data_IF_134346219991
#
_entry.id   IF_134346219991
#
_cell.length_a   1.000
_cell.length_b   1.000
_cell.length_c   1.000
_cell.angle_alpha   90.00
_cell.angle_beta   90.00
_cell.angle_gamma   90.00
#
_symmetry.space_group_name_H-M   'P 1'
#
loop_
_entity.id
_entity.type
_entity.pdbx_description
1 polymer ?
#
# COMPACT_ATOMS: atom_id res chain seq x y z
N UNK A 1 21.60 24.31 1.87
CA UNK A 1 21.62 23.40 1.03
C UNK A 1 22.00 23.70 -0.78
N UNK A 2 23.04 23.78 -1.21
CA UNK A 2 23.05 23.94 -2.63
C UNK A 2 21.56 23.69 -3.53
N UNK A 3 21.19 24.73 -4.07
CA UNK A 3 19.94 23.76 -5.20
C UNK A 3 20.26 23.02 -5.66
N UNK A 4 18.91 21.86 -5.80
CA UNK A 4 18.94 20.48 -6.41
C UNK A 4 18.67 20.97 -7.67
N UNK A 5 19.11 20.21 -8.86
CA UNK A 5 18.72 20.13 -10.27
C UNK A 5 17.42 19.86 -10.72
N UNK A 6 16.66 20.57 -11.47
CA UNK A 6 15.20 20.07 -11.80
C UNK A 6 14.86 18.22 -12.53
N UNK A 7 14.58 18.30 -11.94
CA UNK A 7 13.58 16.83 -12.32
C UNK A 7 13.69 16.64 -13.78
N UNK A 8 12.59 17.76 -13.99
CA UNK A 8 12.14 17.67 -15.34
C UNK A 8 13.18 17.89 -16.09
N UNK A 9 14.00 18.86 -16.05
CA UNK A 9 14.98 19.30 -17.03
C UNK A 9 16.24 18.58 -17.30
N UNK A 10 16.65 17.98 -15.92
CA UNK A 10 17.86 17.09 -16.13
C UNK A 10 17.62 16.10 -15.06
N UNK A 11 17.20 14.87 -15.20
CA UNK A 11 16.83 13.56 -14.29
C UNK A 11 17.70 13.11 -13.98
N UNK A 12 19.25 13.25 -14.65
CA UNK A 12 20.35 12.56 -14.52
C UNK A 12 21.38 13.32 -13.39
N UNK A 13 21.49 14.45 -13.70
CA UNK A 13 21.79 15.28 -12.21
C UNK A 13 20.89 15.72 -10.76
N UNK A 14 19.76 15.65 -10.99
CA UNK A 14 19.02 15.59 -10.09
C UNK A 14 19.09 14.12 -9.45
N UNK A 15 18.95 13.01 -9.95
CA UNK A 15 19.73 11.77 -9.05
C UNK A 15 20.74 11.60 -8.69
N UNK A 16 21.65 11.71 -8.96
CA UNK A 16 23.26 11.80 -8.67
C UNK A 16 22.98 13.34 -7.50
N UNK A 17 22.72 14.37 -7.52
CA UNK A 17 22.35 15.13 -6.32
C UNK A 17 21.56 13.79 -4.99
N UNK A 18 20.90 13.37 -5.47
CA UNK A 18 20.27 12.78 -4.59
C UNK A 18 20.58 11.35 -3.69
N UNK A 19 21.68 10.57 -5.26
CA UNK A 19 22.10 9.75 -4.07
C UNK A 19 23.40 9.82 -3.41
N UNK A 20 24.18 11.17 -3.69
CA UNK A 20 25.24 11.84 -3.03
C UNK A 20 24.93 12.12 -1.74
N UNK A 21 23.54 13.21 -1.39
CA UNK A 21 22.95 13.31 -0.14
C UNK A 21 22.63 11.76 0.62
N UNK A 22 21.88 11.11 0.02
CA UNK A 22 21.38 9.57 0.76
C UNK A 22 22.78 9.39 1.56
N UNK A 23 23.79 9.08 0.35
CA UNK A 23 25.14 8.42 0.50
C UNK A 23 26.02 9.27 1.62
N UNK A 24 25.62 10.44 1.67
CA UNK A 24 26.29 10.90 2.79
C UNK A 24 25.80 10.79 4.31
N UNK A 25 24.41 10.95 4.68
CA UNK A 25 23.61 10.38 5.17
C UNK A 25 23.49 9.37 5.79
N UNK A 26 23.66 8.15 5.08
CA UNK A 26 23.38 7.11 4.81
C UNK A 26 24.59 6.09 4.85
N UNK A 27 25.50 6.17 5.46
CA UNK A 27 26.55 5.80 5.14
C UNK A 27 26.73 4.31 5.15
N UNK A 28 26.94 3.01 4.32
CA UNK A 28 26.81 1.91 4.40
C UNK A 28 27.88 1.17 5.80
N UNK A 29 28.43 2.19 6.71
CA UNK A 29 29.24 1.44 7.55
C UNK A 29 28.55 1.74 9.09
N UNK A 30 27.74 2.70 8.83
CA UNK A 30 26.65 2.92 9.82
C UNK A 30 26.12 2.29 10.24
N UNK A 31 25.28 1.11 11.39
CA UNK A 31 24.20 0.41 12.20
C UNK A 31 23.37 1.33 12.83
N UNK A 32 23.59 2.39 12.61
CA UNK A 32 22.57 3.09 13.63
C UNK A 32 23.09 4.78 13.62
N UNK A 33 21.98 5.33 13.73
CA UNK A 33 21.83 7.52 13.90
C UNK A 33 21.18 7.41 14.72
N UNK A 34 21.82 8.68 15.08
CA UNK A 34 21.27 9.55 16.49
C UNK A 34 19.71 10.28 16.17
N UNK A 35 19.01 9.60 17.22
CA UNK A 35 17.37 9.90 17.36
C UNK A 35 17.57 11.52 16.90
N UNK A 36 16.57 11.98 15.79
CA UNK A 36 15.85 12.86 15.87
C UNK A 36 14.82 13.41 16.03
N UNK A 37 14.45 12.51 16.73
CA UNK A 37 13.03 12.76 16.94
C UNK A 37 12.84 13.06 18.53
N UNK A 38 13.67 12.69 19.69
CA UNK A 38 13.47 13.38 21.03
C UNK A 38 13.16 14.57 21.31
N UNK A 39 13.44 15.35 20.51
CA UNK A 39 13.53 16.89 20.28
C UNK A 39 12.21 16.96 19.99
N UNK A 40 11.26 16.47 19.35
CA UNK A 40 9.87 16.78 18.51
C UNK A 40 8.87 16.59 19.86
N UNK A 41 8.70 16.05 20.93
CA UNK A 41 7.91 16.10 21.96
C UNK A 41 6.65 17.09 22.05
N UNK A 42 7.22 18.37 21.71
CA UNK A 42 6.26 19.32 21.72
C UNK A 42 4.89 19.39 20.49
N UNK A 43 6.30 19.12 19.46
CA UNK A 43 5.50 18.79 18.03
C UNK A 43 4.42 17.94 17.76
N UNK A 44 5.15 16.43 18.32
CA UNK A 44 4.21 15.12 18.39
C UNK A 44 3.10 15.09 19.12
N UNK A 45 3.06 16.38 20.39
CA UNK A 45 1.66 16.60 21.01
C UNK A 45 0.34 17.31 20.51
N UNK A 46 1.19 18.03 19.55
CA UNK A 46 0.27 18.70 18.25
C UNK A 46 -0.67 17.70 17.73
N UNK A 47 0.59 16.71 17.13
CA UNK A 47 -0.27 15.37 15.58
C UNK A 47 -1.47 15.12 16.30
N UNK A 48 -1.18 14.66 18.06
CA UNK A 48 -2.07 13.73 18.72
C UNK A 48 -3.58 14.12 19.03
N UNK A 49 -3.83 15.44 18.46
CA UNK A 49 -4.96 16.06 18.11
C UNK A 49 -6.21 15.16 17.60
N UNK A 50 -7.36 15.42 17.41
CA UNK A 50 -8.28 14.48 16.79
C UNK A 50 -8.44 14.73 14.99
N UNK A 51 -7.53 15.79 14.71
CA UNK A 51 -7.50 15.99 12.98
C UNK A 51 -6.15 15.45 13.00
N UNK A 52 -5.18 15.69 13.68
CA UNK A 52 -3.62 14.90 13.15
C UNK A 52 -3.90 13.41 13.29
N UNK A 53 -4.78 12.43 14.36
CA UNK A 53 -5.11 11.51 14.24
C UNK A 53 -6.18 10.97 12.96
N UNK A 54 -7.19 11.73 12.66
CA UNK A 54 -7.57 11.83 11.51
C UNK A 54 -6.82 11.82 9.98
N UNK A 55 -5.96 12.62 10.06
CA UNK A 55 -4.79 12.58 9.04
C UNK A 55 -3.94 11.66 8.76
N UNK A 56 -3.86 11.02 10.25
CA UNK A 56 -2.52 9.63 9.96
C UNK A 56 -3.72 8.08 9.57
N UNK A 57 -4.85 8.06 9.90
CA UNK A 57 -5.21 6.64 9.58
C UNK A 57 -5.97 7.04 8.11
N UNK A 58 -5.91 8.11 7.53
CA UNK A 58 -6.50 8.82 6.25
C UNK A 58 -4.97 8.29 5.22
N UNK A 59 -4.16 8.61 6.04
CA UNK A 59 -2.61 7.70 5.05
C UNK A 59 -2.14 6.37 5.30
N UNK A 60 -2.81 6.22 6.48
CA UNK A 60 -2.48 4.19 6.71
C UNK A 60 -3.11 4.02 5.87
N UNK A 61 -4.67 4.20 5.59
CA UNK A 61 -5.56 3.69 4.75
C UNK A 61 -5.85 3.81 3.48
N UNK A 62 -4.93 5.04 2.93
CA UNK A 62 -3.70 5.12 1.53
C UNK A 62 -2.81 3.96 1.36
N UNK A 63 -2.05 3.67 2.18
CA UNK A 63 -0.81 3.00 2.48
C UNK A 63 -1.51 1.50 2.10
N UNK A 64 -2.30 1.11 2.90
CA UNK A 64 -2.82 -0.13 2.78
C UNK A 64 -3.63 -0.27 1.49
N UNK A 65 -4.54 0.37 1.01
CA UNK A 65 -4.88 0.39 -0.23
C UNK A 65 -3.77 0.57 -1.39
N UNK A 66 -2.94 1.24 -1.34
CA UNK A 66 -2.13 1.35 -2.53
C UNK A 66 -1.52 -0.04 -2.79
N UNK A 67 -0.87 -1.04 -1.33
CA UNK A 67 -0.56 -2.05 -1.31
C UNK A 67 -1.29 -3.23 -1.68
N UNK A 68 -2.51 -3.10 -1.45
CA UNK A 68 -3.34 -4.07 -1.92
C UNK A 68 -3.42 -4.06 -3.51
N UNK A 69 -3.64 -2.78 -3.65
CA UNK A 69 -3.67 -2.67 -5.51
C UNK A 69 -2.33 -3.30 -6.39
N UNK A 70 -1.09 -2.88 -5.85
CA UNK A 70 -0.05 -3.30 -6.28
C UNK A 70 -0.11 -4.90 -5.73
N UNK A 71 -0.36 -5.66 -4.50
CA UNK A 71 -0.16 -6.93 -4.88
C UNK A 71 -1.50 -7.97 -5.65
N UNK A 72 -1.91 -6.97 -6.16
CA UNK A 72 -3.14 -7.87 -6.95
C UNK A 72 -2.78 -7.68 -8.36
N UNK A 73 -1.98 -6.06 -9.08
CA UNK A 73 -1.25 -6.28 -10.28
C UNK A 73 -0.08 -7.03 -10.36
N UNK A 74 0.79 -6.74 -9.12
CA UNK A 74 2.30 -7.59 -9.47
C UNK A 74 2.09 -9.16 -9.54
N UNK A 75 0.71 -9.41 -8.86
CA UNK A 75 0.16 -10.67 -8.79
C UNK A 75 0.03 -11.23 -9.99
N UNK A 76 -0.83 -10.38 -10.92
CA UNK A 76 -1.57 -10.99 -12.06
C UNK A 76 0.19 -10.48 -13.17
N UNK A 77 1.04 -9.70 -13.46
CA UNK A 77 1.92 -9.18 -13.96
C UNK A 77 3.05 -10.37 -13.47
N UNK A 78 3.40 -10.45 -12.43
CA UNK A 78 4.43 -11.85 -12.33
C UNK A 78 3.89 -13.32 -12.94
N UNK A 79 2.83 -13.81 -12.35
CA UNK A 79 2.58 -14.66 -12.66
C UNK A 79 1.83 -14.91 -14.11
N UNK A 80 1.39 -14.39 -14.78
CA UNK A 80 0.78 -14.29 -16.79
C UNK A 80 1.75 -13.70 -17.50
N UNK A 81 2.53 -12.45 -17.10
CA UNK A 81 3.26 -11.77 -18.39
C UNK A 81 4.39 -11.76 -17.75
N UNK A 82 4.91 -12.59 -16.62
CA UNK A 82 6.54 -13.02 -16.70
C UNK A 82 7.61 -11.98 -16.38
N UNK A 83 6.69 -10.94 -15.57
CA UNK A 83 7.51 -9.65 -15.24
C UNK A 83 8.85 -9.62 -14.91
N UNK A 84 9.26 -10.55 -13.90
CA UNK A 84 10.58 -10.33 -13.72
C UNK A 84 11.65 -10.73 -14.02
N UNK A 85 11.12 -11.58 -15.13
CA UNK A 85 11.92 -12.40 -16.39
C UNK A 85 12.52 -10.97 -17.41
N UNK A 86 11.46 -10.74 -18.12
CA UNK A 86 11.38 -9.13 -18.18
C UNK A 86 11.85 -8.48 -18.04
N UNK A 87 11.61 -8.35 -17.01
CA UNK A 87 12.33 -6.85 -15.90
C UNK A 87 14.00 -7.01 -15.47
N UNK A 88 14.83 -8.21 -15.26
CA UNK A 88 15.84 -8.83 -15.40
C UNK A 88 16.23 -8.72 -16.92
N UNK A 89 15.78 -9.26 -17.88
CA UNK A 89 16.03 -9.04 -19.48
C UNK A 89 16.46 -7.24 -19.94
N UNK A 90 15.95 -6.36 -19.44
CA UNK A 90 15.93 -5.24 -19.94
C UNK A 90 17.02 -4.40 -19.45
N UNK A 91 17.67 -4.04 -20.79
CA UNK A 91 18.48 -3.00 -20.49
C UNK A 91 18.64 -1.90 -19.07
N UNK A 92 19.65 -2.01 -18.64
CA UNK A 92 19.99 -0.64 -17.86
C UNK A 92 19.18 0.67 -18.17
N UNK A 93 19.75 1.50 -19.53
CA UNK A 93 18.89 2.45 -20.23
C UNK A 93 17.43 2.17 -19.60
N UNK A 94 16.56 0.74 -20.21
CA UNK A 94 15.24 0.95 -19.97
C UNK A 94 15.07 0.75 -18.12
N UNK A 95 15.28 0.17 -17.72
CA UNK A 95 15.06 0.36 -16.14
C UNK A 95 15.18 1.85 -16.08
N UNK A 96 16.02 2.54 -16.04
CA UNK A 96 16.43 3.80 -15.41
C UNK A 96 15.28 4.85 -16.11
N UNK A 97 14.73 4.77 -17.52
CA UNK A 97 13.54 5.26 -17.81
C UNK A 97 12.02 5.14 -16.93
N UNK A 98 12.29 3.94 -16.79
CA UNK A 98 10.58 3.74 -15.83
C UNK A 98 10.88 4.01 -14.46
N UNK A 99 11.94 4.19 -14.01
CA UNK A 99 12.72 4.65 -12.45
C UNK A 99 12.36 6.19 -12.93
N UNK A 100 12.93 6.61 -13.46
CA UNK A 100 12.57 8.23 -14.16
C UNK A 100 11.36 8.49 -14.10
N UNK A 101 10.18 7.69 -14.76
CA UNK A 101 8.92 8.12 -15.30
C UNK A 101 7.95 8.14 -13.89
N UNK A 102 8.37 7.03 -13.15
CA UNK A 102 8.05 6.94 -11.79
C UNK A 102 8.09 8.19 -10.49
N UNK A 103 9.54 8.52 -10.66
CA UNK A 103 9.66 9.76 -9.89
C UNK A 103 9.06 11.26 -10.33
N UNK A 104 9.17 11.37 -11.37
CA UNK A 104 8.15 12.36 -12.49
C UNK A 104 6.64 12.15 -11.76
N UNK A 105 6.26 11.16 -11.69
CA UNK A 105 5.18 10.57 -11.21
C UNK A 105 4.49 11.14 -9.71
N UNK A 106 5.63 10.83 -8.80
CA UNK A 106 5.39 11.11 -7.72
C UNK A 106 5.85 12.08 -6.93
N UNK A 107 7.24 12.87 -7.21
CA UNK A 107 7.29 14.19 -6.81
C UNK A 107 6.12 15.17 -7.58
N UNK A 108 5.74 14.79 -8.20
CA UNK A 108 4.71 15.74 -8.70
C UNK A 108 3.30 16.18 -7.05
N UNK A 109 3.36 14.87 -6.71
CA UNK A 109 2.36 15.47 -5.48
C UNK A 109 3.11 16.38 -4.51
N UNK A 110 2.71 16.66 -3.27
CA UNK A 110 2.95 17.62 -2.45
C UNK A 110 3.78 16.83 -1.33
N UNK A 111 5.08 16.86 -1.17
CA UNK A 111 5.68 16.97 0.03
C UNK A 111 6.49 15.48 -0.30
N UNK A 112 6.35 14.62 -1.51
CA UNK A 112 6.78 13.25 -2.17
C UNK A 112 8.04 13.32 -1.73
N UNK A 113 8.71 14.56 -2.96
CA UNK A 113 10.18 14.08 -3.20
C UNK A 113 10.82 14.70 -1.78
N UNK A 114 10.54 15.10 -0.33
CA UNK A 114 11.10 15.59 0.54
C UNK A 114 10.88 13.95 1.46
N UNK A 115 9.78 13.15 1.00
CA UNK A 115 9.82 11.50 1.96
C UNK A 115 10.95 11.14 1.24
N UNK A 116 11.94 11.03 0.20
CA UNK A 116 12.82 10.54 -0.40
C UNK A 116 14.16 10.41 0.25
N UNK A 117 13.92 12.10 1.53
CA UNK A 117 15.12 12.04 2.48
C UNK A 117 15.53 10.80 3.62
N UNK A 118 13.91 9.90 3.70
CA UNK A 118 13.72 8.99 4.73
C UNK A 118 13.84 7.42 4.12
N UNK A 119 14.27 7.12 2.34
CA UNK A 119 13.62 6.24 1.46
C UNK A 119 15.30 5.55 1.23
N UNK A 120 16.21 5.34 1.47
CA UNK A 120 17.46 5.45 0.88
C UNK A 120 17.68 4.41 0.02
N UNK A 121 16.50 3.04 0.25
CA UNK A 121 16.49 2.17 -0.70
C UNK A 121 15.71 3.08 -2.13
N UNK A 122 14.89 4.02 -2.29
CA UNK A 122 14.60 4.23 -3.61
C UNK A 122 15.39 5.42 -4.08
N UNK A 123 16.68 4.60 -4.77
CA UNK A 123 17.45 5.11 -5.62
C UNK A 123 17.77 4.33 -6.95
N UNK A 124 18.67 5.08 -7.90
CA UNK A 124 18.34 4.59 -9.09
C UNK A 124 19.53 2.92 -9.34
N UNK A 125 20.99 3.16 -7.88
CA UNK A 125 21.70 2.75 -7.57
C UNK A 125 21.27 1.16 -7.28
N UNK A 126 20.26 1.76 -6.21
CA UNK A 126 19.72 0.28 -5.19
C UNK A 126 18.78 -0.55 -6.30
N UNK A 127 18.31 -0.07 -7.41
CA UNK A 127 16.82 -0.54 -8.17
C UNK A 127 17.64 -1.61 -9.26
N UNK A 128 18.97 -1.07 -9.57
CA UNK A 128 19.64 -1.55 -10.85
C UNK A 128 20.68 -2.63 -9.97
N UNK A 129 20.74 -2.49 -8.47
CA UNK A 129 21.58 -4.21 -7.67
C UNK A 129 21.18 -5.19 -8.28
N UNK A 130 22.34 -5.70 -8.72
CA UNK A 130 22.19 -7.33 -9.10
C UNK A 130 21.58 -7.34 -10.71
N UNK A 131 21.76 -5.89 -11.11
CA UNK A 131 20.80 -6.67 -12.96
C UNK A 131 19.47 -6.40 -12.50
N UNK A 132 19.42 -5.12 -11.61
CA UNK A 132 17.41 -5.02 -11.56
C UNK A 132 16.65 -5.99 -10.16
N UNK A 133 17.90 -6.58 -9.96
CA UNK A 133 17.33 -7.36 -9.01
C UNK A 133 16.88 -6.82 -7.43
N UNK A 134 17.57 -5.38 -7.67
CA UNK A 134 17.04 -4.64 -6.09
C UNK A 134 15.69 -4.22 -5.77
N UNK A 135 14.97 -3.49 -7.21
CA UNK A 135 13.84 -3.36 -7.32
C UNK A 135 12.63 -5.01 -7.21
N UNK A 136 12.95 -5.69 -7.69
CA UNK A 136 12.48 -7.23 -7.54
C UNK A 136 12.00 -7.23 -5.98
N UNK A 137 13.28 -7.37 -5.21
CA UNK A 137 13.12 -7.68 -3.60
C UNK A 137 12.39 -6.61 -3.05
N UNK A 138 12.45 -5.28 -3.17
CA UNK A 138 11.29 -4.76 -2.74
C UNK A 138 10.07 -4.45 -3.05
N UNK A 139 9.93 -4.97 -4.38
CA UNK A 139 8.25 -5.44 -4.86
C UNK A 139 7.53 -6.76 -4.28
N UNK A 140 8.72 -7.51 -3.62
CA UNK A 140 8.35 -8.97 -3.43
C UNK A 140 8.37 -8.77 -1.85
N UNK A 141 8.47 -7.66 -0.96
CA UNK A 141 8.81 -7.40 0.25
C UNK A 141 6.96 -7.07 0.20
N UNK A 142 6.86 -5.74 -0.41
CA UNK A 142 5.64 -4.64 -0.36
C UNK A 142 4.48 -5.74 -1.03
N UNK A 143 4.44 -6.90 -2.06
CA UNK A 143 3.59 -7.56 -1.72
C UNK A 143 3.11 -8.62 -1.32
N UNK A 144 4.23 -8.67 -0.12
CA UNK A 144 3.84 -9.50 0.92
C UNK A 144 2.48 -9.12 1.76
N UNK A 145 1.46 -8.26 1.73
CA UNK A 145 0.53 -7.80 2.15
C UNK A 145 -0.46 -9.01 2.58
N UNK A 146 -0.68 -9.14 3.91
CA UNK A 146 -1.90 -10.00 4.16
C UNK A 146 -2.96 -10.07 4.60
N UNK A 147 -2.89 -8.61 5.40
CA UNK A 147 -4.19 -8.33 5.72
C UNK A 147 -5.30 -6.90 4.78
N UNK A 148 -5.83 -6.66 5.28
CA UNK A 148 -6.48 -4.67 5.03
C UNK A 148 -5.52 -4.12 6.35
N UNK A 149 -5.75 -4.66 7.35
CA UNK A 149 -5.47 -3.70 7.89
C UNK A 149 -4.25 -3.40 9.05
N UNK A 150 -3.33 -4.11 7.90
CA UNK A 150 -1.79 -3.31 8.51
C UNK A 150 -1.46 -2.85 7.22
N UNK A 151 0.22 -2.71 7.29
CA UNK A 151 0.79 -1.89 5.82
C UNK A 151 1.94 -3.02 6.22
N UNK A 152 2.76 -3.67 5.01
CA UNK A 152 4.07 -3.97 4.52
C UNK A 152 5.20 -2.69 4.85
N UNK A 153 5.61 -2.19 6.19
CA UNK A 153 6.71 -1.75 6.31
C UNK A 153 8.56 -2.63 6.03
N UNK A 154 8.94 -1.54 4.72
CA UNK A 154 10.26 -2.41 4.40
C UNK A 154 11.19 -1.67 5.93
N UNK A 155 12.07 -2.46 6.87
CA UNK A 155 12.37 -2.14 7.11
C UNK A 155 14.20 -1.33 6.88
N UNK A 156 14.55 -1.09 7.48
CA UNK A 156 15.97 -0.09 7.51
C UNK A 156 16.36 0.66 8.78
N UNK A 157 17.48 0.05 9.74
CA UNK A 157 17.99 -0.01 10.90
C UNK A 157 18.29 1.50 11.24
N UNK A 158 18.68 2.38 9.95
CA UNK A 158 19.34 3.43 10.04
C UNK A 158 17.85 4.74 10.38
N UNK A 159 16.80 4.78 9.86
CA UNK A 159 15.92 5.05 9.38
C UNK A 159 15.19 4.39 11.15
N UNK A 160 15.13 3.48 11.17
CA UNK A 160 14.18 3.13 12.47
C UNK A 160 15.19 3.64 13.99
N UNK A 161 16.46 3.61 13.71
CA UNK A 161 17.53 4.28 14.42
C UNK A 161 16.79 5.69 14.92
N UNK A 162 17.06 6.13 13.70
CA UNK A 162 16.93 7.95 13.49
C UNK A 162 15.52 8.36 14.18
N UNK A 163 14.94 7.34 14.04
CA UNK A 163 13.26 7.67 14.49
C UNK A 163 13.20 7.34 16.15
N UNK A 164 14.33 6.77 16.57
CA UNK A 164 13.80 6.14 17.80
C UNK A 164 13.29 4.96 18.17
N UNK A 165 12.65 4.18 16.93
CA UNK A 165 11.88 3.14 16.96
C UNK A 165 12.76 1.68 17.05
N UNK A 166 11.66 0.97 18.17
CA UNK A 166 12.08 -0.58 18.52
C UNK A 166 11.62 -1.44 17.89
N UNK A 167 11.87 -2.51 16.71
CA UNK A 167 11.53 -3.70 15.91
C UNK A 167 10.89 -4.19 16.96
N UNK A 168 9.52 -5.25 16.46
CA UNK A 168 9.08 -5.08 15.58
C UNK A 168 8.09 -3.34 15.56
N UNK A 169 7.96 -3.08 14.71
CA UNK A 169 7.06 -1.80 13.77
C UNK A 169 5.64 -1.78 14.30
N UNK A 170 4.94 -1.12 15.03
CA UNK A 170 3.14 -1.27 15.13
C UNK A 170 2.99 -0.69 13.50
N UNK A 171 2.77 -1.71 12.52
CA UNK A 171 1.93 -1.21 11.30
C UNK A 171 0.83 -1.62 11.27
N UNK A 172 -0.22 -1.86 12.01
CA UNK A 172 -1.76 -1.78 12.02
C UNK A 172 -2.50 -0.58 12.27
N UNK A 173 -3.59 -0.92 12.20
CA UNK A 173 -4.59 0.29 11.80
C UNK A 173 -4.83 1.21 13.27
N UNK A 174 -4.16 0.43 14.36
CA UNK A 174 -3.90 1.08 15.73
C UNK A 174 -3.99 2.60 15.58
N UNK A 175 -4.33 3.27 16.58
CA UNK A 175 -4.25 4.61 17.15
C UNK A 175 -3.32 4.96 18.06
N UNK A 176 -1.82 4.99 18.30
CA UNK A 176 -1.17 4.99 19.67
C UNK A 176 -2.01 6.35 20.42
N UNK A 177 -2.08 5.88 21.69
CA UNK A 177 -1.95 7.06 22.63
C UNK A 177 -1.36 8.40 23.44
N UNK A 178 0.17 7.50 22.71
CA UNK A 178 1.57 8.13 23.04
C UNK A 178 1.85 8.91 21.71
N UNK A 179 2.06 10.51 22.14
CA UNK A 179 2.50 11.28 21.05
C UNK A 179 3.39 10.77 20.03
N UNK A 180 4.76 10.12 20.84
CA UNK A 180 5.91 9.73 19.97
C UNK A 180 5.35 8.64 18.96
N UNK A 181 4.64 7.95 19.88
CA UNK A 181 4.60 6.71 18.78
C UNK A 181 3.63 7.02 17.97
N UNK A 182 2.62 8.01 18.14
CA UNK A 182 1.94 8.69 17.12
C UNK A 182 2.43 9.02 15.58
N UNK A 183 3.77 10.33 16.12
CA UNK A 183 4.80 10.53 15.19
C UNK A 183 5.34 9.57 14.29
N UNK A 184 6.13 8.90 15.11
CA UNK A 184 6.83 7.72 14.55
C UNK A 184 6.19 6.55 13.44
N UNK A 185 4.67 6.39 14.24
CA UNK A 185 3.84 5.95 12.95
C UNK A 185 3.38 6.11 11.58
N UNK A 186 3.70 7.85 12.01
CA UNK A 186 2.75 8.78 10.88
C UNK A 186 4.23 8.89 9.92
N UNK A 187 5.56 8.95 10.39
CA UNK A 187 6.32 9.38 9.47
C UNK A 187 6.93 7.84 8.82
N UNK A 188 6.43 6.08 9.54
CA UNK A 188 6.92 5.24 8.90
C UNK A 188 5.53 5.35 8.06
N UNK A 189 4.36 5.54 8.07
CA UNK A 189 3.50 5.59 6.74
C UNK A 189 3.60 6.51 5.78
N UNK A 190 3.99 7.70 6.10
CA UNK A 190 4.57 8.53 4.77
C UNK A 190 5.57 7.64 3.60
N UNK A 191 6.82 7.35 4.46
CA UNK A 191 7.89 6.79 4.36
C UNK A 191 7.29 5.51 3.25
N UNK A 192 6.36 4.35 3.87
CA UNK A 192 5.76 3.30 2.88
C UNK A 192 4.62 3.87 2.12
N UNK A 193 4.47 4.91 2.31
CA UNK A 193 3.77 5.17 1.11
C UNK A 193 4.57 5.71 -0.16
N UNK A 194 5.40 6.74 0.40
CA UNK A 194 6.55 6.89 -0.56
C UNK A 194 7.26 5.93 -1.16
N UNK A 195 7.44 4.86 -0.90
CA UNK A 195 8.43 3.30 -1.74
C UNK A 195 6.91 2.50 -2.25
N UNK A 196 5.92 2.45 -1.87
CA UNK A 196 5.34 1.92 -2.49
C UNK A 196 4.70 2.74 -3.62
N UNK A 197 4.58 3.43 -3.72
CA UNK A 197 4.09 4.69 -4.96
C UNK A 197 4.87 4.53 -6.36
N UNK A 198 6.12 4.39 -5.60
CA UNK A 198 7.72 4.81 -6.69
C UNK A 198 7.41 3.53 -7.32
N UNK A 199 7.58 2.03 -6.62
CA UNK A 199 7.44 0.68 -7.07
C UNK A 199 6.40 0.25 -7.94
N UNK A 200 4.65 1.11 -7.44
CA UNK A 200 3.70 0.70 -8.50
C UNK A 200 3.36 1.97 -9.82
N UNK A 201 4.41 2.75 -9.83
CA UNK A 201 4.89 4.15 -11.08
C UNK A 201 5.64 3.05 -11.90
N UNK A 202 6.68 2.56 -11.28
CA UNK A 202 7.83 1.87 -12.30
C UNK A 202 7.20 0.52 -12.74
N UNK A 203 5.85 -0.01 -12.28
CA UNK A 203 5.20 -1.72 -12.66
C UNK A 203 4.23 -0.71 -13.88
N UNK A 204 3.23 0.37 -13.38
CA UNK A 204 2.77 1.10 -14.39
C UNK A 204 3.46 1.40 -15.77
N UNK A 205 4.19 2.29 -15.80
CA UNK A 205 5.87 2.36 -16.50
C UNK A 205 6.17 1.89 -17.43
N UNK A 206 6.23 0.42 -17.05
CA UNK A 206 6.67 -0.87 -17.72
C UNK A 206 5.78 -1.17 -18.60
N UNK A 207 4.49 -1.68 -18.39
CA UNK A 207 3.36 -1.87 -18.87
C UNK A 207 2.45 -0.57 -19.79
N UNK A 208 3.33 0.50 -20.21
CA UNK A 208 2.61 1.57 -21.03
C UNK A 208 1.64 1.82 -19.79
N UNK A 209 1.05 1.65 -18.84
CA UNK A 209 0.24 2.26 -17.83
C UNK A 209 0.72 3.42 -17.24
N UNK A 210 -0.30 4.12 -16.78
CA UNK A 210 -0.10 5.62 -15.94
C UNK A 210 -1.40 5.47 -15.01
N UNK A 211 -1.46 6.08 -14.27
CA UNK A 211 -2.70 6.31 -13.40
C UNK A 211 -2.43 8.00 -12.60
N UNK A 212 -3.26 9.04 -12.92
CA UNK A 212 -3.31 10.70 -12.26
C UNK A 212 -3.44 9.91 -10.90
N UNK A 213 -2.14 10.22 -9.78
CA UNK A 213 -2.34 10.58 -8.83
C UNK A 213 -3.14 11.51 -8.19
N UNK A 214 -4.54 11.39 -7.23
CA UNK A 214 -5.35 12.49 -6.87
C UNK A 214 -4.70 12.99 -5.55
N UNK A 215 -4.71 14.16 -5.51
CA UNK A 215 -4.85 14.59 -3.93
C UNK A 215 -6.11 14.53 -3.18
N UNK A 216 -6.19 14.39 -2.39
CA UNK A 216 -7.56 14.58 -2.05
C UNK A 216 -7.98 15.85 -0.92
N UNK A 217 -8.78 16.79 -0.90
CA UNK A 217 -9.01 17.69 0.35
C UNK A 217 -8.82 17.10 1.25
N UNK A 218 -8.09 17.46 2.01
CA UNK A 218 -7.92 17.24 3.83
C UNK A 218 -9.14 18.45 4.54
N UNK A 219 -9.24 17.86 5.43
CA UNK A 219 -9.77 18.59 6.62
C UNK A 219 -9.10 20.36 6.61
N UNK A 220 -10.62 21.27 6.40
CA UNK A 220 -9.88 22.39 7.06
C UNK A 220 -9.20 22.88 8.40
N UNK A 221 -8.52 23.05 7.72
CA UNK A 221 -7.47 23.61 9.33
C UNK A 221 -7.64 24.77 9.79
N UNK A 222 -7.76 24.93 11.28
CA UNK A 222 -8.00 26.43 11.84
C UNK A 222 -7.16 27.27 11.65
N UNK A 223 -7.32 28.35 12.26
CA UNK A 223 -6.17 29.20 12.27
C UNK A 223 -5.10 28.56 13.43
N UNK A 224 -4.08 28.42 13.18
CA UNK A 224 -2.38 27.93 14.35
C UNK A 224 -2.86 29.07 15.15
N UNK A 225 -2.71 28.51 16.42
CA UNK A 225 -2.82 29.13 17.73
C UNK A 225 -1.77 29.46 18.61
N UNK A 226 -2.07 30.42 19.49
CA UNK A 226 -0.63 30.98 20.16
C UNK A 226 0.26 30.11 20.54
N UNK A 227 -0.43 28.90 21.21
CA UNK A 227 0.24 28.14 21.67
C UNK A 227 0.58 27.21 20.69
N UNK A 228 0.57 27.11 19.53
CA UNK A 228 0.99 26.22 18.15
C UNK A 228 2.04 27.12 17.67
N UNK A 229 2.10 28.33 17.40
CA UNK A 229 3.02 29.02 17.24
C UNK A 229 4.52 28.97 17.94
N UNK A 230 4.00 29.19 19.46
CA UNK A 230 4.97 29.32 20.21
C UNK A 230 6.07 27.31 20.20
N UNK A 231 4.97 26.88 19.95
CA UNK A 231 5.96 25.65 19.48
C UNK A 231 6.59 25.44 18.41
N UNK A 232 6.41 25.99 17.33
CA UNK A 232 6.75 26.50 15.77
C UNK A 232 8.01 27.25 16.44
N UNK A 233 8.16 28.57 17.24
CA UNK A 233 8.81 29.42 17.12
C UNK A 233 10.53 28.67 17.57
N UNK A 234 9.64 27.52 18.42
CA UNK A 234 10.87 26.86 19.16
C UNK A 234 11.47 26.14 18.73
N UNK A 235 10.72 25.55 17.43
CA UNK A 235 11.89 25.03 16.47
C UNK A 235 12.30 25.63 15.15
N UNK A 236 12.26 27.01 15.33
CA UNK A 236 13.31 28.13 14.53
C UNK A 236 11.51 28.35 13.51
N UNK A 237 11.31 27.96 13.21
CA UNK A 237 9.69 28.94 11.95
C UNK A 237 9.87 30.21 12.70
N UNK A 238 9.30 30.99 11.70
CA UNK A 238 9.26 32.43 11.65
C UNK A 238 7.93 31.88 11.64
N UNK A 239 6.51 33.12 11.92
CA UNK A 239 5.51 33.84 11.87
C UNK A 239 5.62 33.85 9.82
N UNK A 240 6.35 34.44 9.06
CA UNK A 240 6.18 34.76 7.99
C UNK A 240 6.76 32.91 7.25
N UNK A 241 7.14 32.01 7.73
CA UNK A 241 7.39 30.72 7.41
C UNK A 241 6.08 29.83 7.70
N UNK A 242 5.92 29.79 8.69
CA UNK A 242 4.53 29.63 8.87
C UNK A 242 2.80 30.13 7.75
N UNK A 243 3.08 31.75 7.66
CA UNK A 243 2.62 31.75 6.89
C UNK A 243 2.45 31.41 5.04
N UNK A 244 3.55 31.41 5.00
CA UNK A 244 4.20 31.04 3.23
C UNK A 244 3.40 29.44 3.42
N UNK A 245 3.94 28.62 4.47
CA UNK A 245 3.38 27.29 4.82
C UNK A 245 1.80 27.09 4.29
N UNK A 246 1.40 27.76 5.30
CA UNK A 246 -0.13 27.71 5.38
C UNK A 246 -0.96 28.44 3.73
N UNK A 247 0.07 29.33 2.92
CA UNK A 247 -0.62 29.52 1.41
C UNK A 247 -0.54 28.20 0.69
N UNK A 248 0.72 27.83 0.88
CA UNK A 248 0.99 26.29 -0.03
C UNK A 248 -0.44 25.38 -0.02
N UNK A 249 -0.28 24.79 1.41
CA UNK A 249 -1.65 24.40 1.40
C UNK A 249 -2.87 25.16 1.65
N UNK A 250 -3.47 25.95 1.51
CA UNK A 250 -4.28 26.27 0.73
C UNK A 250 -4.60 26.38 -0.57
N UNK A 251 -3.10 26.50 -1.45
CA UNK A 251 -3.04 26.56 -3.19
C UNK A 251 -2.77 24.89 -3.13
N UNK A 252 -2.41 23.72 -2.90
CA UNK A 252 -2.89 22.46 -2.59
C UNK A 252 -4.01 22.10 -2.48
N UNK A 253 -4.77 22.50 -1.78
CA UNK A 253 -6.03 22.03 -1.63
C UNK A 253 -7.31 22.65 -2.23
N UNK A 254 -6.86 23.93 -3.10
CA UNK A 254 -7.95 24.36 -4.21
C UNK A 254 -7.75 23.19 -5.14
N UNK A 255 -6.54 22.70 -5.68
CA UNK A 255 -6.75 21.44 -6.89
C UNK A 255 -6.70 20.35 -6.39
N UNK A 256 -6.78 20.08 -4.82
CA UNK A 256 -7.39 18.64 -4.68
C UNK A 256 -8.73 18.25 -4.79
N UNK A 257 -8.73 17.34 -4.98
CA UNK A 257 -10.34 16.37 -5.06
C UNK A 257 -11.16 16.14 -3.82
N UNK A 258 -12.51 16.01 -3.73
CA UNK A 258 -13.47 15.80 -3.35
C UNK A 258 -13.78 14.44 -3.67
N UNK A 259 -14.09 13.21 -2.64
CA UNK A 259 -14.26 11.89 -2.90
C UNK A 259 -15.65 11.75 -2.27
N UNK A 260 -16.63 10.82 -2.71
CA UNK A 260 -17.76 10.64 -1.84
C UNK A 260 -17.35 9.21 -1.30
N UNK A 261 -17.84 9.46 0.41
CA UNK A 261 -17.77 8.50 1.46
C UNK A 261 -18.72 7.41 1.16
N UNK A 262 -19.19 7.22 0.56
CA UNK A 262 -20.29 6.01 0.09
C UNK A 262 -20.17 5.30 -1.20
N UNK A 263 -19.81 5.89 -2.40
CA UNK A 263 -19.88 6.05 -3.35
C UNK A 263 -18.18 5.17 -3.96
N UNK A 264 -17.49 5.94 -3.21
CA UNK A 264 -16.19 6.51 -3.94
C UNK A 264 -15.59 7.14 -5.02
N UNK A 265 -17.11 7.77 -6.09
CA UNK A 265 -16.76 9.06 -6.91
C UNK A 265 -16.31 10.42 -6.44
N UNK A 266 -15.24 10.52 -7.32
CA UNK A 266 -14.69 11.64 -7.42
C UNK A 266 -15.49 12.67 -7.87
N UNK A 267 -15.40 14.56 -7.61
CA UNK A 267 -15.68 15.31 -8.27
C UNK A 267 -15.95 15.46 -9.86
N UNK A 268 -14.64 15.20 -9.78
CA UNK A 268 -14.43 15.77 -11.75
C UNK A 268 -15.38 14.38 -12.23
N UNK A 269 -15.61 13.49 -11.79
CA UNK A 269 -16.03 12.31 -12.08
C UNK A 269 -17.69 12.75 -12.31
N UNK A 270 -18.58 13.69 -11.72
CA UNK A 270 -19.84 13.75 -11.49
C UNK A 270 -20.12 15.56 -12.23
N UNK A 271 -19.34 15.74 -12.97
CA UNK A 271 -19.27 16.86 -13.74
C UNK A 271 -19.28 18.01 -12.79
N UNK A 272 -18.35 18.07 -12.03
CA UNK A 272 -18.19 18.72 -10.50
C UNK A 272 -19.29 19.50 -9.33
N UNK A 273 -20.22 18.60 -9.67
CA UNK A 273 -21.14 18.19 -8.82
C UNK A 273 -20.97 18.81 -6.98
N UNK A 274 -21.06 20.09 -6.76
CA UNK A 274 -20.80 20.14 -5.54
C UNK A 274 -21.13 19.02 -4.34
N UNK A 275 -20.06 18.33 -3.64
CA UNK A 275 -20.62 17.29 -2.47
C UNK A 275 -21.38 18.22 -1.55
N UNK A 276 -22.03 17.22 -1.00
CA UNK A 276 -22.74 18.18 0.58
C UNK A 276 -21.84 17.22 1.68
N UNK A 277 -21.73 18.49 2.39
CA UNK A 277 -20.96 17.43 4.33
C UNK A 277 -21.77 17.33 5.06
N UNK A 278 -21.77 16.32 6.04
CA UNK A 278 -22.74 16.20 7.39
C UNK A 278 -22.17 17.03 8.38
N UNK A 279 -23.55 17.78 8.23
CA UNK A 279 -23.26 18.88 9.38
C UNK A 279 -22.37 18.86 10.60
N UNK A 280 -22.98 17.38 11.38
CA UNK A 280 -22.60 17.03 12.82
C UNK A 280 -20.59 16.64 12.44
N UNK A 281 -20.38 16.15 11.60
CA UNK A 281 -19.20 15.75 11.37
C UNK A 281 -18.22 17.12 11.35
N UNK A 282 -19.14 18.05 10.15
CA UNK A 282 -18.35 19.31 9.82
C UNK A 282 -18.12 19.98 11.03
N UNK A 283 -19.10 20.19 11.94
CA UNK A 283 -19.03 20.90 13.29
C UNK A 283 -17.73 20.19 14.08
N UNK A 284 -17.58 18.93 14.28
CA UNK A 284 -17.09 18.59 15.34
C UNK A 284 -15.35 17.76 14.31
N UNK A 285 -14.89 19.10 13.36
CA UNK A 285 -14.22 19.00 12.65
C UNK A 285 -13.71 17.95 11.32
N UNK A 286 -14.48 16.58 11.65
CA UNK A 286 -14.41 15.86 10.08
C UNK A 286 -15.03 15.76 9.02
N UNK A 287 -14.18 15.67 8.00
CA UNK A 287 -14.39 15.83 6.69
C UNK A 287 -14.88 14.69 5.75
N UNK A 288 -16.26 14.38 6.04
CA UNK A 288 -17.36 13.27 5.69
C UNK A 288 -18.54 13.72 4.18
N UNK A 289 -18.09 13.70 3.32
CA UNK A 289 -18.81 14.28 2.07
C UNK A 289 -19.65 13.61 1.30
N UNK A 290 -20.40 13.43 0.40
CA UNK A 290 -21.44 12.64 0.21
C UNK A 290 -22.10 13.27 -1.77
N UNK A 291 -21.88 12.93 -2.58
CA UNK A 291 -22.06 13.24 -3.79
C UNK A 291 -23.72 13.49 -4.18
N UNK A 292 -24.77 12.98 -3.09
CA UNK A 292 -25.87 12.92 -2.87
C UNK A 292 -26.64 12.60 -1.83
N UNK A 293 -27.86 12.58 -1.43
CA UNK A 293 -28.25 12.45 0.06
C UNK A 293 -29.01 11.23 -0.01
N UNK A 294 -28.79 10.44 -1.61
CA UNK A 294 -28.86 8.97 -1.47
C UNK A 294 -27.89 8.02 -0.73
N UNK A 295 -26.29 8.19 -1.20
CA UNK A 295 -25.32 8.07 -0.58
C UNK A 295 -25.16 8.28 0.49
N UNK A 296 -25.61 9.55 1.48
CA UNK A 296 -25.11 9.49 2.56
C UNK A 296 -26.50 8.81 3.75
N UNK A 297 -27.71 8.33 3.28
CA UNK A 297 -28.31 7.54 3.34
C UNK A 297 -27.98 6.05 3.51
N UNK A 298 -27.15 5.82 2.58
CA UNK A 298 -26.78 4.37 2.29
C UNK A 298 -25.24 4.75 2.97
N UNK A 299 -24.52 5.35 3.48
CA UNK A 299 -23.56 4.88 4.37
C UNK A 299 -24.24 5.18 5.41
N UNK A 300 -24.94 6.04 5.81
CA UNK A 300 -25.61 5.84 7.32
C UNK A 300 -25.97 4.38 7.91
N UNK A 301 -26.45 4.13 6.92
CA UNK A 301 -27.40 2.62 7.41
C UNK A 301 -25.83 1.37 7.07
N UNK A 302 -25.47 1.64 5.90
CA UNK A 302 -24.27 0.23 5.55
C UNK A 302 -23.39 1.27 5.22
N UNK A 303 -22.43 1.58 5.70
CA UNK A 303 -21.12 1.94 5.81
C UNK A 303 -20.37 1.08 6.70
N UNK A 304 -18.73 1.61 6.21
CA UNK A 304 -17.73 0.46 6.94
C UNK A 304 -17.18 1.62 8.07
N UNK A 305 -17.25 1.34 8.84
CA UNK A 305 -18.63 1.26 9.47
C UNK A 305 -19.76 2.22 9.14
N UNK A 306 -20.68 1.95 9.46
CA UNK A 306 -22.25 2.57 9.37
C UNK A 306 -21.87 4.16 9.91
N UNK A 307 -22.05 5.07 9.11
CA UNK A 307 -21.87 6.17 9.05
C UNK A 307 -22.43 7.08 11.00
N UNK A 308 -23.73 6.56 10.98
CA UNK A 308 -24.56 6.76 12.29
C UNK A 308 -23.72 6.33 13.50
N UNK A 309 -22.76 5.46 13.23
CA UNK A 309 -22.09 5.03 14.51
C UNK A 309 -20.97 5.77 14.86
N UNK A 310 -20.71 6.63 13.88
CA UNK A 310 -19.02 7.52 14.04
C UNK A 310 -19.79 9.01 13.81
N UNK A 311 -21.03 9.46 13.45
CA UNK A 311 -21.61 10.66 12.90
C UNK A 311 -20.97 11.47 14.30
N UNK A 312 -20.43 12.42 13.92
CA UNK A 312 -19.39 13.73 14.76
C UNK A 312 -18.68 13.25 15.98
N UNK A 313 -18.14 11.49 15.64
CA UNK A 313 -16.95 11.23 16.67
C UNK A 313 -15.74 10.99 16.24
N UNK A 314 -14.85 12.46 15.84
CA UNK A 314 -13.49 11.49 15.09
C UNK A 314 -12.73 10.42 15.48
N UNK A 315 -13.04 10.48 16.74
CA UNK A 315 -12.34 8.92 17.57
C UNK A 315 -12.94 7.76 16.70
N UNK A 316 -13.98 7.72 17.11
CA UNK A 316 -15.06 6.85 16.90
C UNK A 316 -14.89 6.27 15.01
N UNK A 317 -14.27 7.40 14.10
CA UNK A 317 -14.11 6.92 12.74
C UNK A 317 -12.81 6.30 12.78
N UNK A 318 -11.79 6.65 13.97
CA UNK A 318 -10.27 5.78 14.06
C UNK A 318 -10.43 4.15 14.52
N UNK A 319 -11.85 4.24 15.68
CA UNK A 319 -11.44 3.20 16.26
C UNK A 319 -12.60 1.72 15.71
N UNK A 320 -13.24 2.28 14.84
CA UNK A 320 -14.22 1.78 14.09
C UNK A 320 -13.11 0.41 13.18
N UNK A 321 -13.85 -0.80 13.40
CA UNK A 321 -13.06 -1.96 12.84
C UNK A 321 -13.37 -1.81 11.56
N UNK A 322 -12.89 -1.89 10.84
CA UNK A 322 -12.59 -1.94 9.20
C UNK A 322 -13.38 -3.45 9.31
N UNK A 323 -14.49 -3.47 8.44
CA UNK A 323 -15.77 -4.40 8.22
C UNK A 323 -14.91 -5.92 8.80
N UNK A 324 -15.41 -6.63 9.84
CA UNK A 324 -15.32 -7.61 10.64
C UNK A 324 -15.51 -8.80 9.21
N UNK A 325 -14.24 -9.50 9.28
CA UNK A 325 -13.90 -9.73 8.16
C UNK A 325 -14.58 -11.20 8.01
N UNK A 326 -15.45 -11.39 6.86
CA UNK A 326 -15.92 -12.68 6.53
C UNK A 326 -14.81 -13.44 6.06
N UNK A 327 -13.73 -12.96 5.82
CA UNK A 327 -12.45 -13.75 4.97
C UNK A 327 -12.19 -14.62 6.02
N UNK A 328 -12.25 -15.95 5.04
CA UNK A 328 -11.15 -17.06 5.85
C UNK A 328 -10.46 -16.75 6.68
N UNK A 329 -10.35 -17.23 7.95
CA UNK A 329 -9.01 -16.90 8.44
C UNK A 329 -8.24 -17.91 7.91
N UNK A 330 -6.75 -17.47 7.64
CA UNK A 330 -6.46 -18.36 6.86
C UNK A 330 -5.19 -18.42 7.49
N UNK A 331 -4.80 -19.39 8.45
CA UNK A 331 -3.30 -19.55 9.86
C UNK A 331 -2.45 -19.23 8.84
N UNK A 332 -1.33 -18.53 9.93
CA UNK A 332 -0.10 -18.45 9.46
C UNK A 332 0.84 -19.39 8.67
N UNK A 333 1.37 -18.80 8.21
CA UNK A 333 2.51 -19.98 7.21
C UNK A 333 3.48 -20.52 7.98
N UNK A 334 3.44 -21.90 8.08
CA UNK A 334 4.89 -22.89 8.74
C UNK A 334 5.82 -21.98 8.68
N UNK A 335 6.52 -22.40 9.50
CA UNK A 335 8.00 -21.74 9.88
C UNK A 335 9.01 -22.46 8.63
N UNK A 336 9.55 -21.55 7.88
CA UNK A 336 10.41 -21.25 6.32
C UNK A 336 9.33 -21.54 4.94
N UNK A 337 7.95 -21.77 5.09
CA UNK A 337 7.26 -21.69 4.20
C UNK A 337 6.54 -20.13 3.98
N UNK A 338 7.18 -19.71 2.99
CA UNK A 338 6.40 -18.73 2.40
C UNK A 338 5.41 -18.43 1.02
N UNK A 339 4.60 -18.03 1.12
CA UNK A 339 3.49 -18.14 0.30
C UNK A 339 3.71 -16.64 -0.62
N UNK A 340 3.78 -17.46 -2.30
CA UNK A 340 4.33 -16.63 -3.50
C UNK A 340 2.97 -15.41 -3.54
N UNK A 341 3.76 -14.86 -4.50
CA UNK A 341 2.81 -13.75 -4.76
C UNK A 341 1.19 -14.64 -5.71
N UNK A 342 1.65 -15.32 -6.36
CA UNK A 342 0.41 -16.33 -7.00
C UNK A 342 -0.43 -16.93 -5.80
N UNK A 343 -0.07 -17.39 -4.43
CA UNK A 343 -0.63 -18.10 -3.95
C UNK A 343 -1.86 -17.07 -3.14
N UNK A 344 -0.98 -15.75 -2.77
CA UNK A 344 -1.56 -14.46 -1.93
C UNK A 344 -3.13 -14.19 -2.85
N UNK A 345 -2.94 -13.96 -4.31
CA UNK A 345 -3.78 -13.38 -5.34
C UNK A 345 -4.90 -14.76 -4.79
N UNK A 346 -4.66 -16.22 -5.09
CA UNK A 346 -5.33 -17.28 -5.27
C UNK A 346 -6.35 -16.91 -3.83
N UNK A 347 -5.42 -16.94 -3.10
CA UNK A 347 -6.60 -16.99 -1.26
C UNK A 347 -7.24 -15.57 -1.10
N UNK A 348 -7.04 -14.70 -1.80
CA UNK A 348 -8.07 -13.46 -2.01
C UNK A 348 -8.94 -13.44 -2.76
N UNK A 349 -8.75 -13.99 -4.21
CA UNK A 349 -9.77 -14.55 -4.57
C UNK A 349 -11.13 -15.25 -4.04
N UNK A 350 -10.77 -16.20 -2.78
CA UNK A 350 -11.32 -16.67 -2.24
C UNK A 350 -12.15 -16.35 -1.24
N UNK A 351 -11.64 -15.33 -0.42
CA UNK A 351 -11.43 -14.75 0.56
C UNK A 351 -13.23 -13.64 -0.08
N UNK A 352 -12.73 -13.44 -1.41
CA UNK A 352 -13.78 -12.28 -2.25
C UNK A 352 -14.75 -13.04 -2.38
N UNK A 353 -14.94 -14.36 -2.88
CA UNK A 353 -15.77 -15.21 -3.25
C UNK A 353 -16.11 -16.36 -2.46
N UNK A 354 -16.88 -16.21 -1.10
CA UNK A 354 -16.25 -17.62 -0.26
C UNK A 354 -17.14 -18.78 -0.49
N UNK A 355 -18.17 -18.87 -1.70
CA UNK A 355 -19.13 -20.04 -2.25
C UNK A 355 -17.98 -20.97 -3.42
N UNK A 356 -16.64 -20.57 -4.01
CA UNK A 356 -15.87 -20.97 -4.63
C UNK A 356 -14.81 -21.70 -4.03
N UNK A 357 -14.33 -22.98 -4.25
CA UNK A 357 -13.43 -23.94 -3.72
C UNK A 357 -12.18 -23.37 -4.20
N UNK A 358 -11.85 -23.11 -5.56
CA UNK A 358 -10.54 -23.06 -6.24
C UNK A 358 -10.88 -21.53 -7.48
N UNK A 359 -9.77 -21.01 -7.70
CA UNK A 359 -9.74 -20.62 -8.97
C UNK A 359 -9.01 -20.54 -9.87
N UNK A 360 -9.17 -21.01 -11.15
CA UNK A 360 -7.63 -21.09 -11.95
C UNK A 360 -7.78 -19.75 -12.69
N UNK A 361 -6.38 -19.35 -12.54
CA UNK A 361 -5.98 -18.20 -13.03
C UNK A 361 -5.60 -17.98 -14.16
N UNK A 362 -6.81 -17.49 -15.37
CA UNK A 362 -6.13 -17.21 -16.64
C UNK A 362 -5.33 -15.80 -16.99
N UNK A 363 -4.48 -16.50 -18.30
CA UNK A 363 -3.88 -15.21 -18.84
C UNK A 363 -4.40 -13.97 -19.27
N UNK A 364 -4.50 -13.05 -19.38
CA UNK A 364 -4.71 -11.77 -19.65
C UNK A 364 -5.46 -11.41 -21.18
N UNK A 365 -6.25 -11.49 -21.71
CA UNK A 365 -7.62 -10.62 -21.34
C UNK A 365 -8.90 -11.78 -20.93
N UNK A 366 -8.69 -12.76 -20.53
CA UNK A 366 -9.49 -14.29 -20.21
C UNK A 366 -9.70 -13.87 -18.83
N UNK A 367 -11.34 -13.97 -18.16
CA UNK A 367 -11.19 -14.18 -17.21
C UNK A 367 -11.01 -15.18 -16.13
N UNK A 368 -10.47 -14.78 -14.86
CA UNK A 368 -10.18 -16.40 -13.88
C UNK A 368 -12.00 -17.07 -13.48
N UNK A 369 -11.37 -18.19 -13.63
CA UNK A 369 -12.55 -19.59 -13.82
C UNK A 369 -12.94 -19.85 -12.19
N UNK A 370 -13.75 -20.14 -11.80
CA UNK A 370 -14.19 -20.25 -10.19
C UNK A 370 -14.59 -21.74 -10.74
N UNK A 371 -14.29 -22.76 -9.57
CA UNK A 371 -14.54 -23.86 -9.33
C UNK A 371 -15.35 -24.48 -7.97
N UNK A 372 -16.50 -25.00 -7.67
CA UNK A 372 -16.83 -25.59 -7.05
C UNK A 372 -17.17 -26.84 -6.94
N UNK A 373 -16.67 -27.99 -5.69
CA UNK A 373 -16.49 -29.19 -5.84
C UNK A 373 -17.69 -29.59 -5.47
N UNK A 374 -18.75 -30.38 -6.31
CA UNK A 374 -20.13 -30.93 -5.80
C UNK A 374 -20.07 -32.11 -5.02
N UNK A 375 -19.44 -32.92 -4.71
CA UNK A 375 -19.71 -33.82 -4.10
C UNK A 375 -18.89 -33.60 -3.10
N UNK A 376 -19.60 -34.07 -1.58
CA UNK A 376 -19.34 -33.36 -0.17
C UNK A 376 -18.00 -33.83 0.49
N UNK A 377 -17.71 -35.26 -0.24
CA UNK A 377 -16.44 -35.87 0.67
C UNK A 377 -14.92 -35.35 -0.12
N UNK A 378 -15.60 -35.17 -1.42
CA UNK A 378 -14.52 -34.89 -2.33
C UNK A 378 -14.05 -33.39 -1.81
N UNK A 379 -15.27 -32.65 -1.48
CA UNK A 379 -15.14 -31.04 -1.30
C UNK A 379 -14.42 -31.21 0.23
N UNK A 380 -14.92 -31.89 0.87
CA UNK A 380 -13.75 -31.68 2.38
C UNK A 380 -12.40 -32.31 2.09
N UNK A 381 -11.74 -33.44 1.62
CA UNK A 381 -10.66 -33.58 1.46
C UNK A 381 -10.46 -32.67 0.37
N UNK A 382 -10.42 -32.35 -0.35
CA UNK A 382 -10.15 -30.68 -1.24
C UNK A 382 -9.63 -29.80 -0.26
N UNK A 383 -10.57 -29.13 0.40
CA UNK A 383 -10.60 -28.26 1.26
C UNK A 383 -9.75 -28.50 2.70
N UNK A 384 -9.23 -29.37 2.80
CA UNK A 384 -8.40 -30.00 4.40
C UNK A 384 -6.67 -30.02 3.55
N UNK A 385 -6.71 -30.38 2.22
CA UNK A 385 -5.33 -30.48 1.55
C UNK A 385 -5.05 -28.77 1.17
N UNK A 386 -5.75 -28.23 0.54
CA UNK A 386 -5.63 -26.95 0.26
C UNK A 386 -5.36 -26.19 1.74
N UNK A 387 -5.95 -26.22 2.73
CA UNK A 387 -5.63 -25.72 4.02
C UNK A 387 -4.09 -26.03 4.53
N UNK A 388 -3.76 -27.34 4.30
CA UNK A 388 -2.48 -27.39 4.63
C UNK A 388 -1.45 -27.29 3.73
N UNK A 389 -1.84 -27.11 2.32
CA UNK A 389 -0.91 -26.52 1.23
C UNK A 389 -0.49 -25.34 1.74
N UNK A 390 -1.67 -24.37 1.79
CA UNK A 390 -1.83 -22.98 1.78
C UNK A 390 -0.94 -22.49 3.04
N UNK A 391 -0.51 -23.50 4.00
CA UNK A 391 0.07 -23.17 5.46
C UNK A 391 1.38 -23.36 5.45
N UNK A 392 1.47 -24.62 4.49
CA UNK A 392 2.84 -25.80 5.12
C UNK A 392 3.51 -25.72 3.62
N UNK A 393 3.11 -25.34 2.09
CA UNK A 393 2.96 -26.09 1.14
C UNK A 393 3.75 -27.12 0.75
N UNK A 394 2.71 -28.08 1.85
CA UNK A 394 3.04 -29.59 1.57
C UNK A 394 2.67 -30.58 -0.08
N UNK A 395 3.98 -30.69 -0.43
CA UNK A 395 3.91 -31.69 -1.66
C UNK A 395 2.89 -32.52 -1.92
N UNK A 396 2.37 -33.55 -1.11
CA UNK A 396 2.05 -34.52 -0.74
C UNK A 396 0.26 -34.01 -1.19
N UNK A 397 -0.31 -33.23 -0.38
CA UNK A 397 -1.18 -32.58 -0.65
C UNK A 397 -1.48 -31.70 -1.91
N UNK A 398 -0.64 -31.63 -2.41
CA UNK A 398 -0.46 -30.60 -3.50
C UNK A 398 -0.82 -31.19 -4.66
N UNK A 399 -0.33 -32.56 -4.87
CA UNK A 399 -0.50 -33.73 -6.04
C UNK A 399 -1.98 -34.39 -5.68
N UNK A 400 -2.29 -33.98 -4.22
CA UNK A 400 -4.10 -34.68 -4.55
C UNK A 400 -4.51 -33.68 -4.67
N UNK A 401 -4.47 -32.35 -4.46
CA UNK A 401 -5.36 -31.35 -5.66
C UNK A 401 -5.29 -30.93 -6.77
N UNK A 402 -3.86 -31.71 -7.13
CA UNK A 402 -3.82 -31.48 -8.66
C UNK A 402 -4.66 -32.41 -9.70
N UNK A 403 -4.96 -33.87 -9.06
CA UNK A 403 -5.34 -34.58 -9.80
C UNK A 403 -7.54 -34.35 -9.48
N UNK A 404 -7.02 -34.03 -8.02
CA UNK A 404 -8.97 -33.56 -7.79
C UNK A 404 -9.48 -32.85 -8.74
N UNK A 405 -8.88 -31.48 -8.79
CA UNK A 405 -8.89 -30.65 -10.30
C UNK A 405 -8.74 -30.76 -11.85
N UNK A 406 -8.00 -31.53 -11.80
CA UNK A 406 -7.60 -32.53 -13.18
C UNK A 406 -9.21 -32.35 -14.08
N UNK A 407 -10.14 -32.83 -13.85
CA UNK A 407 -11.03 -33.31 -14.33
C UNK A 407 -12.32 -32.11 -14.73
N UNK A 408 -11.86 -30.65 -13.55
CA UNK A 408 -12.64 -29.23 -13.80
C UNK A 408 -11.78 -28.98 -14.95
N UNK A 409 -10.57 -28.79 -14.92
CA UNK A 409 -9.30 -28.28 -16.10
C UNK A 409 -10.15 -28.51 -17.26
N UNK A 410 -10.18 -29.91 -17.50
CA UNK A 410 -10.53 -30.01 -18.90
C UNK A 410 -12.02 -29.47 -19.49
N UNK A 411 -13.30 -29.07 -18.26
CA UNK A 411 -14.09 -27.87 -18.66
C UNK A 411 -14.16 -26.66 -18.68
N UNK A 412 -13.01 -26.29 -17.89
CA UNK A 412 -12.67 -24.79 -17.85
C UNK A 412 -12.18 -24.18 -19.43
N UNK A 413 -12.92 -23.16 -19.77
CA UNK A 413 -12.15 -22.84 -21.39
C UNK A 413 -11.20 -22.03 -21.43
N UNK A 414 -9.93 -22.31 -21.91
CA UNK A 414 -9.03 -21.85 -22.39
C UNK A 414 -7.82 -22.23 -20.78
N UNK A 415 -8.30 -23.41 -20.35
CA UNK A 415 -7.30 -24.14 -19.07
C UNK A 415 -6.78 -25.08 -19.68
N UNK A 416 -5.44 -25.61 -19.63
CA UNK A 416 -4.72 -27.22 -19.89
C UNK A 416 -3.86 -27.52 -18.60
N UNK A 417 -4.16 -28.71 -18.63
CA UNK A 417 -3.28 -29.49 -17.85
C UNK A 417 -1.94 -28.64 -17.18
N UNK A 418 -0.98 -28.35 -18.29
CA UNK A 418 -0.17 -27.70 -18.25
C UNK A 418 0.19 -26.10 -17.43
N UNK A 419 -0.55 -25.61 -18.19
CA UNK A 419 -1.36 -24.12 -17.70
C UNK A 419 -1.31 -24.64 -15.58
N UNK A 420 -2.19 -25.53 -15.55
CA UNK A 420 -2.39 -25.92 -14.38
C UNK A 420 -1.69 -26.25 -13.23
N UNK A 421 -0.45 -26.91 -14.14
CA UNK A 421 0.79 -27.45 -12.91
C UNK A 421 1.50 -26.23 -13.33
N UNK A 422 1.44 -25.22 -13.51
CA UNK A 422 2.34 -24.15 -13.85
C UNK A 422 1.70 -22.78 -12.97
N UNK A 423 0.30 -23.49 -12.75
CA UNK A 423 -0.51 -22.49 -11.91
C UNK A 423 0.55 -22.48 -10.27
N UNK A 424 0.09 -24.16 -10.04
CA UNK A 424 0.54 -24.49 -8.80
C UNK A 424 1.89 -24.56 -8.69
N UNK A 425 2.93 -24.62 -9.50
CA UNK A 425 4.02 -24.10 -9.52
C UNK A 425 4.38 -23.02 -9.31
N UNK A 426 3.91 -21.76 -9.62
CA UNK A 426 4.27 -20.70 -9.55
C UNK A 426 3.22 -19.77 -7.86
N UNK A 427 2.33 -20.47 -7.64
CA UNK A 427 1.75 -20.70 -6.47
C UNK A 427 2.84 -21.41 -5.33
N UNK A 428 2.69 -22.77 -5.41
CA UNK A 428 3.75 -22.87 -3.89
C UNK A 428 5.08 -24.06 -4.32
N UNK A 429 5.81 -23.33 -5.61
CA UNK A 429 7.15 -23.44 -5.77
C UNK A 429 7.10 -24.79 -6.01
N UNK A 430 6.30 -25.53 -6.04
CA UNK A 430 6.53 -27.45 -6.03
C UNK A 430 6.11 -27.74 -7.45
N UNK A 431 6.44 -28.33 -8.27
CA UNK A 431 6.35 -28.91 -9.75
C UNK A 431 5.73 -30.40 -9.07
N UNK A 432 4.74 -30.27 -9.45
CA UNK A 432 3.78 -31.54 -8.77
C UNK A 432 4.12 -32.48 -9.31
N UNK A 433 4.87 -33.00 -10.85
CA UNK A 433 5.58 -34.45 -11.38
C UNK A 433 6.13 -34.72 -10.95
N UNK A 434 7.16 -34.15 -10.53
CA UNK A 434 7.96 -34.08 -9.51
C UNK A 434 8.05 -34.88 -8.10
N UNK A 435 7.18 -35.07 -7.62
CA UNK A 435 6.52 -35.70 -6.50
C UNK A 435 6.53 -37.09 -6.45
N UNK A 436 7.57 -37.28 -5.91
CA UNK A 436 7.35 -39.20 -5.74
C UNK A 436 6.87 -39.43 -4.79
N UNK A 437 5.64 -40.64 -4.75
CA UNK A 437 4.77 -41.48 -4.40
C UNK A 437 5.35 -41.21 -2.25
#
# INVERSE_FOLDING_TARGET
MARRPSLKADPDAWERSWQRELAHTYPAHLTCLPSRVSDLQPLAALMLDPRGRGRAAARFKEVCDLQADLTKMAAEKCTIAGFEGEWRRSAPGARKRHYIAAMLAVCELPDMENQRTYAPEVTLAAFEAGSGQGYLDILRKLIAFDSSNSFVHLENPLIESMLGIEPPVDTSGSQPSDPMVHLQKSAIANRTLFITLVVWNILLSFYGESETLLQFKATKEPKVTPAEMAVFNDFGATSDSVAAARKEIMKNRKTAQSRCNACGKLQIELANVPFKSCAKCLAAGAYTRYCSRECQVADWKTGTPPHRTVCGQPDALLAAPQAPATRREWEPAAPGFRRSPALLHQMRLLDENPSIDYFFVQPYPLNDYGVTIPNLVDKLVFLVGRSAAVNSGDARLLKVMYYQLAPYVKLSPGMSLELWRKQLLDEYGVDVEKIIP
#
